data_IF_925577557386
#
_entry.id   IF_925577557386
#
_cell.length_a   1.000
_cell.length_b   1.000
_cell.length_c   1.000
_cell.angle_alpha   90.00
_cell.angle_beta   90.00
_cell.angle_gamma   90.00
#
_symmetry.space_group_name_H-M   'P 1'
#
loop_
_entity.id
_entity.type
_entity.pdbx_description
1 polymer ?
#
# COMPACT_ATOMS: atom_id res chain seq x y z
N UNK A 1 -3.45 -2.00 -17.75
CA UNK A 1 -1.74 -2.52 -17.72
C UNK A 1 -1.52 -2.98 -16.62
N UNK A 2 -0.94 -4.32 -16.27
CA UNK A 2 -0.53 -5.55 -15.54
C UNK A 2 1.09 -5.07 -15.56
N UNK A 3 1.82 -5.20 -14.66
CA UNK A 3 3.47 -5.39 -14.48
C UNK A 3 3.42 -6.65 -13.46
N UNK A 4 4.07 -7.56 -14.50
CA UNK A 4 4.75 -8.64 -13.86
C UNK A 4 6.35 -8.73 -13.69
N UNK A 5 6.88 -8.49 -12.30
CA UNK A 5 8.30 -8.10 -12.24
C UNK A 5 9.03 -8.99 -11.02
N UNK A 6 10.08 -10.11 -11.71
CA UNK A 6 11.08 -10.60 -10.58
C UNK A 6 12.30 -10.51 -10.85
N UNK A 7 13.06 -11.12 -10.01
CA UNK A 7 14.43 -11.54 -10.35
C UNK A 7 14.43 -12.86 -11.28
N UNK A 8 15.42 -12.86 -12.25
CA UNK A 8 15.38 -14.26 -12.17
C UNK A 8 17.15 -14.44 -12.26
N UNK A 9 17.90 -15.90 -11.58
CA UNK A 9 19.18 -16.40 -12.06
C UNK A 9 19.25 -16.70 -13.58
N UNK A 10 20.25 -15.79 -14.02
CA UNK A 10 20.72 -16.19 -14.94
C UNK A 10 22.31 -16.06 -15.18
N UNK A 11 22.90 -17.67 -15.49
CA UNK A 11 24.49 -18.04 -15.39
C UNK A 11 24.61 -17.36 -16.89
N UNK A 12 25.81 -16.45 -16.51
CA UNK A 12 27.03 -16.31 -17.14
C UNK A 12 27.99 -17.38 -18.26
N UNK A 13 27.33 -17.31 -19.63
CA UNK A 13 28.04 -18.63 -20.16
C UNK A 13 29.53 -18.56 -20.75
N UNK A 14 30.41 -17.42 -20.43
CA UNK A 14 31.50 -17.55 -20.01
C UNK A 14 32.45 -17.86 -18.77
N UNK A 15 31.96 -17.20 -17.54
CA UNK A 15 32.69 -16.93 -16.21
C UNK A 15 31.45 -17.99 -15.36
N UNK A 16 30.51 -18.97 -16.15
CA UNK A 16 29.64 -19.67 -14.95
C UNK A 16 28.84 -18.48 -13.60
N UNK A 17 28.97 -17.52 -13.98
CA UNK A 17 28.75 -16.64 -12.37
C UNK A 17 27.30 -17.20 -12.53
N UNK A 18 26.40 -16.87 -11.61
CA UNK A 18 25.04 -16.45 -11.44
C UNK A 18 25.04 -15.05 -11.19
N UNK A 19 23.93 -14.39 -11.74
CA UNK A 19 24.14 -13.12 -11.83
C UNK A 19 22.15 -12.96 -11.31
N UNK A 20 21.62 -12.13 -10.80
CA UNK A 20 20.51 -11.89 -10.47
C UNK A 20 20.12 -10.38 -11.58
N UNK A 21 19.42 -10.74 -12.72
CA UNK A 21 18.91 -9.90 -13.57
C UNK A 21 17.43 -9.70 -13.23
N UNK A 22 17.31 -8.57 -13.68
CA UNK A 22 15.70 -7.93 -13.21
C UNK A 22 14.55 -8.46 -14.35
N UNK A 23 13.52 -8.75 -14.27
CA UNK A 23 12.73 -9.61 -15.12
C UNK A 23 11.81 -8.93 -15.09
N UNK A 24 10.98 -8.05 -16.07
CA UNK A 24 9.78 -7.40 -16.41
C UNK A 24 8.87 -7.70 -16.99
N UNK A 25 7.89 -7.70 -17.41
CA UNK A 25 6.71 -7.98 -18.58
C UNK A 25 5.30 -7.04 -18.11
N UNK A 26 4.74 -6.29 -18.84
CA UNK A 26 3.37 -5.99 -18.76
C UNK A 26 2.28 -6.63 -19.71
N UNK A 27 1.24 -6.76 -19.17
CA UNK A 27 0.37 -7.06 -20.14
C UNK A 27 -0.52 -6.12 -19.81
N UNK A 28 -1.82 -5.98 -20.96
CA UNK A 28 -2.47 -4.98 -21.40
C UNK A 28 -4.16 -5.89 -20.84
N UNK A 29 -4.38 -5.62 -19.88
CA UNK A 29 -5.72 -6.07 -19.10
C UNK A 29 -7.02 -4.91 -19.57
N UNK A 30 -7.78 -5.81 -19.71
CA UNK A 30 -9.09 -4.59 -20.24
C UNK A 30 -10.10 -5.13 -19.03
N UNK A 31 -11.45 -4.27 -18.59
CA UNK A 31 -12.37 -4.45 -17.70
C UNK A 31 -13.27 -5.67 -18.42
N UNK A 32 -14.14 -6.10 -17.47
CA UNK A 32 -14.40 -7.55 -18.14
C UNK A 32 -15.72 -6.62 -19.08
N UNK A 33 -16.75 -5.24 -18.28
CA UNK A 33 -17.32 -4.51 -19.53
C UNK A 33 -16.95 -4.49 -20.77
N UNK A 34 -15.57 -4.13 -21.21
CA UNK A 34 -15.25 -4.13 -22.33
C UNK A 34 -14.91 -5.17 -23.23
N UNK A 35 -14.93 -6.50 -22.83
CA UNK A 35 -14.66 -7.65 -23.29
C UNK A 35 -16.38 -8.22 -23.56
N UNK A 36 -15.99 -8.55 -24.86
CA UNK A 36 -17.29 -9.43 -25.46
C UNK A 36 -16.91 -10.91 -25.58
N UNK A 37 -17.86 -11.73 -25.19
CA UNK A 37 -18.12 -13.41 -25.16
C UNK A 37 -17.62 -14.23 -23.89
N UNK A 38 -17.02 -13.01 -22.66
CA UNK A 38 -16.65 -13.89 -22.03
C UNK A 38 -17.81 -14.82 -21.11
N UNK A 39 -17.12 -16.21 -20.52
CA UNK A 39 -18.72 -16.92 -20.29
C UNK A 39 -19.01 -15.99 -18.72
N UNK A 40 -19.96 -16.77 -18.67
CA UNK A 40 -20.49 -16.14 -16.73
C UNK A 40 -19.69 -16.21 -15.75
N UNK A 41 -19.16 -17.76 -15.73
CA UNK A 41 -18.00 -18.16 -14.15
C UNK A 41 -17.04 -17.13 -14.31
N UNK A 42 -17.08 -15.78 -15.01
CA UNK A 42 -15.73 -14.80 -15.22
C UNK A 42 -16.88 -13.20 -14.67
N UNK A 43 -17.73 -13.27 -14.44
CA UNK A 43 -18.58 -12.16 -14.57
C UNK A 43 -19.36 -12.43 -13.28
N UNK A 44 -18.89 -13.01 -12.83
CA UNK A 44 -19.73 -12.94 -10.77
C UNK A 44 -19.22 -11.67 -10.45
N UNK A 45 -20.14 -10.52 -10.18
CA UNK A 45 -20.08 -9.48 -9.77
C UNK A 45 -19.08 -10.09 -8.25
N UNK A 46 -17.89 -9.11 -7.85
CA UNK A 46 -17.66 -9.59 -6.44
C UNK A 46 -18.51 -8.69 -5.80
N UNK A 47 -19.20 -9.60 -4.77
CA UNK A 47 -20.17 -8.75 -4.18
C UNK A 47 -19.41 -8.13 -3.14
N UNK A 48 -19.35 -6.89 -2.83
CA UNK A 48 -18.94 -5.67 -2.06
C UNK A 48 -19.40 -6.18 -0.98
N UNK A 49 -19.16 -6.09 0.25
CA UNK A 49 -19.81 -6.29 1.33
C UNK A 49 -20.78 -4.93 2.02
N UNK A 50 -22.37 -5.63 2.70
CA UNK A 50 -22.45 -4.05 2.77
C UNK A 50 -22.07 -3.49 3.30
N UNK A 51 -22.19 -1.69 3.87
CA UNK A 51 -21.03 -1.05 4.74
C UNK A 51 -20.89 -1.33 6.06
N UNK A 52 -21.83 -2.45 6.52
CA UNK A 52 -21.33 -2.44 8.05
C UNK A 52 -20.08 -3.47 8.31
N UNK A 53 -20.55 -4.90 6.85
CA UNK A 53 -19.59 -5.67 7.36
C UNK A 53 -18.30 -4.94 6.60
N UNK A 54 -18.50 -4.31 6.00
CA UNK A 54 -16.94 -3.44 5.18
C UNK A 54 -15.77 -2.84 6.05
N UNK A 55 -16.66 -2.26 7.63
CA UNK A 55 -16.27 -1.58 8.32
C UNK A 55 -15.89 -2.66 9.29
N UNK A 56 -16.69 -3.40 9.63
CA UNK A 56 -16.04 -4.57 10.69
C UNK A 56 -14.72 -5.54 9.97
N UNK A 57 -14.64 -5.49 8.55
CA UNK A 57 -13.39 -6.31 8.12
C UNK A 57 -12.45 -5.30 8.25
N UNK A 58 -12.41 -3.86 8.02
CA UNK A 58 -11.43 -2.94 7.83
C UNK A 58 -10.63 -3.07 9.84
N UNK A 59 -12.19 -2.96 10.41
CA UNK A 59 -11.74 -3.15 12.12
C UNK A 59 -10.60 -4.64 12.78
N UNK A 60 -10.94 -5.63 11.78
CA UNK A 60 -10.38 -7.11 12.40
C UNK A 60 -9.20 -7.54 11.83
N UNK A 61 -8.93 -6.65 10.29
CA UNK A 61 -7.62 -6.33 9.81
C UNK A 61 -6.50 -5.30 10.92
N UNK A 62 -6.72 -4.63 11.44
CA UNK A 62 -6.06 -3.49 12.18
C UNK A 62 -6.39 -3.98 13.58
N UNK A 63 -7.30 -4.39 13.65
CA UNK A 63 -6.68 -5.10 15.34
C UNK A 63 -5.75 -6.43 15.11
N UNK A 64 -6.00 -7.22 14.51
CA UNK A 64 -5.25 -8.17 14.26
C UNK A 64 -3.38 -8.38 14.32
N UNK A 65 -3.22 -6.67 13.12
CA UNK A 65 -1.94 -6.33 13.00
C UNK A 65 -1.59 -6.05 13.84
N UNK A 66 -2.18 -5.07 14.99
CA UNK A 66 -1.75 -4.17 15.47
C UNK A 66 -1.23 -5.29 16.98
N UNK A 67 -2.35 -5.97 16.99
CA UNK A 67 -1.97 -7.49 18.48
C UNK A 67 -1.00 -8.49 17.84
N UNK A 68 -0.73 -8.86 16.83
CA UNK A 68 0.49 -9.18 16.43
C UNK A 68 1.99 -8.78 15.89
N UNK A 69 1.62 -7.89 15.68
CA UNK A 69 2.99 -6.79 15.54
C UNK A 69 3.36 -6.20 17.14
N UNK A 70 2.69 -5.87 17.75
CA UNK A 70 3.08 -5.10 18.88
C UNK A 70 2.69 -3.65 19.34
N UNK A 71 2.50 -2.97 17.87
CA UNK A 71 2.00 -1.86 17.31
C UNK A 71 0.83 -1.33 18.25
N UNK A 72 1.31 0.06 18.59
CA UNK A 72 0.12 1.03 19.28
C UNK A 72 -0.33 1.84 18.10
N UNK A 73 -2.03 1.96 18.93
CA UNK A 73 -2.42 2.99 17.63
C UNK A 73 -3.31 4.04 19.14
N UNK A 74 -3.08 5.61 18.86
CA UNK A 74 -3.31 6.35 19.90
C UNK A 74 -4.28 7.38 18.98
N UNK A 75 -4.92 7.62 19.83
CA UNK A 75 -5.84 9.13 19.37
C UNK A 75 -5.59 10.34 19.78
N UNK A 76 -5.23 11.47 19.20
CA UNK A 76 -4.84 12.69 19.95
C UNK A 76 -5.39 13.72 19.87
N UNK A 77 -6.23 15.06 20.49
CA UNK A 77 -6.52 15.99 19.08
C UNK A 77 -5.65 16.59 18.87
N UNK A 78 -5.81 16.82 17.36
CA UNK A 78 -4.75 17.38 16.42
C UNK A 78 -4.87 17.15 14.97
N UNK A 79 -4.10 18.10 14.31
CA UNK A 79 -4.92 17.74 12.78
C UNK A 79 -3.57 16.53 11.73
N UNK A 80 -2.89 15.95 12.38
CA UNK A 80 -2.07 15.46 12.23
C UNK A 80 -1.61 13.60 12.40
N UNK A 81 -1.69 12.77 11.40
CA UNK A 81 -1.68 11.47 11.46
C UNK A 81 -0.36 10.84 11.33
N UNK A 82 0.42 10.31 12.23
CA UNK A 82 1.58 9.73 11.63
C UNK A 82 2.15 8.73 12.10
N UNK A 83 2.95 7.32 11.97
CA UNK A 83 3.58 6.54 12.83
C UNK A 83 5.28 6.59 13.02
N UNK A 84 5.24 6.86 14.47
CA UNK A 84 6.20 7.17 15.17
C UNK A 84 7.51 5.44 15.16
N UNK A 85 8.56 5.74 14.53
CA UNK A 85 9.23 4.10 14.89
C UNK A 85 10.13 4.16 16.10
N UNK A 86 10.54 5.11 16.35
CA UNK A 86 11.46 4.71 17.93
C UNK A 86 10.75 4.34 19.31
N UNK A 87 9.20 4.61 18.95
CA UNK A 87 8.32 3.79 19.96
C UNK A 87 7.40 3.13 19.73
N UNK A 88 7.02 2.97 18.32
CA UNK A 88 6.37 1.79 17.43
C UNK A 88 5.19 2.13 17.78
N UNK A 89 4.98 3.72 17.67
CA UNK A 89 3.17 3.90 17.61
C UNK A 89 2.84 4.48 16.50
N UNK A 90 1.43 4.45 16.05
CA UNK A 90 0.75 5.45 15.56
C UNK A 90 -0.20 5.75 15.62
N UNK A 91 0.24 7.58 15.54
CA UNK A 91 -0.79 8.26 16.58
C UNK A 91 -1.60 9.00 15.38
N UNK A 92 -3.05 9.41 15.50
CA UNK A 92 -4.39 9.82 14.74
C UNK A 92 -5.29 10.61 15.64
N UNK A 93 -5.53 11.79 14.61
CA UNK A 93 -6.39 13.04 15.29
C UNK A 93 -7.79 12.05 15.91
N UNK A 94 -9.05 12.00 16.71
CA UNK A 94 -9.72 11.62 17.37
C UNK A 94 -10.65 11.34 15.93
N UNK A 95 -11.72 10.35 16.15
CA UNK A 95 -11.99 10.21 15.15
C UNK A 95 -13.38 11.51 14.54
N UNK A 96 -13.68 11.90 15.64
CA UNK A 96 -14.87 13.02 15.18
C UNK A 96 -14.04 14.15 14.23
N UNK A 97 -12.86 14.17 14.08
CA UNK A 97 -12.18 15.14 13.20
C UNK A 97 -11.66 14.80 11.52
N UNK A 98 -12.31 13.66 11.31
CA UNK A 98 -12.46 13.11 10.36
C UNK A 98 -13.84 13.30 9.31
N UNK A 99 -13.41 13.91 7.85
CA UNK A 99 -14.80 14.41 6.97
C UNK A 99 -15.58 13.07 7.18
N UNK A 100 -15.07 12.13 7.61
CA UNK A 100 -15.65 10.17 6.64
C UNK A 100 -15.12 9.44 7.08
N UNK A 101 -15.74 8.06 7.70
CA UNK A 101 -15.52 6.84 8.19
C UNK A 101 -14.54 6.10 6.83
N UNK A 102 -14.39 6.10 5.47
CA UNK A 102 -13.39 6.25 4.87
C UNK A 102 -12.01 6.83 4.76
N UNK A 103 -12.17 8.07 4.97
CA UNK A 103 -11.01 8.87 5.37
C UNK A 103 -10.17 8.42 6.36
N UNK A 104 -10.94 8.25 7.63
CA UNK A 104 -10.63 7.79 8.96
C UNK A 104 -9.65 6.07 8.93
N UNK A 105 -10.08 5.34 7.84
CA UNK A 105 -9.71 3.99 7.72
C UNK A 105 -8.99 4.11 6.76
N UNK A 106 -8.72 4.63 5.38
CA UNK A 106 -8.08 5.35 4.95
C UNK A 106 -6.21 5.75 5.33
N UNK A 107 -6.25 6.63 6.05
CA UNK A 107 -5.23 7.12 7.11
C UNK A 107 -4.67 6.06 8.12
N UNK A 108 -5.36 5.58 8.55
CA UNK A 108 -5.20 4.39 9.04
C UNK A 108 -4.45 3.28 8.39
N UNK A 109 -4.66 2.74 7.33
CA UNK A 109 -4.02 1.95 6.94
C UNK A 109 -2.59 2.04 6.23
N UNK A 110 -2.78 3.97 5.89
CA UNK A 110 -1.27 4.63 5.90
C UNK A 110 -0.86 4.44 6.73
N UNK A 111 -1.00 4.47 7.91
CA UNK A 111 0.33 4.70 8.88
C UNK A 111 0.20 3.36 9.21
N UNK A 112 -0.33 2.58 9.28
CA UNK A 112 -0.35 0.97 8.97
C UNK A 112 0.72 0.49 8.29
N UNK A 113 0.90 0.74 6.98
CA UNK A 113 2.05 0.26 5.88
C UNK A 113 2.98 1.08 6.26
N UNK A 114 3.50 2.83 6.92
CA UNK A 114 4.54 2.73 7.14
C UNK A 114 5.16 2.36 8.20
N UNK A 115 3.98 1.93 9.58
CA UNK A 115 4.47 0.90 10.57
C UNK A 115 5.28 -0.80 10.19
N UNK A 116 4.98 -1.33 9.11
CA UNK A 116 5.48 -2.40 8.40
C UNK A 116 7.05 -2.01 8.09
N UNK A 117 7.64 -0.65 8.11
CA UNK A 117 8.97 -0.88 7.35
C UNK A 117 9.38 -0.82 8.76
N UNK A 118 9.13 -0.18 10.12
CA UNK A 118 10.02 -0.76 11.04
C UNK A 118 11.35 -2.16 10.94
N UNK A 119 12.23 -1.78 11.71
CA UNK A 119 13.32 -2.79 12.00
C UNK A 119 13.06 -4.41 12.30
N UNK A 120 12.45 -4.31 12.92
CA UNK A 120 11.96 -5.61 13.88
C UNK A 120 11.02 -6.30 12.54
N UNK A 121 10.63 -5.72 11.42
CA UNK A 121 9.37 -6.14 9.98
C UNK A 121 9.99 -6.31 8.75
N UNK A 122 9.45 -5.40 8.28
CA UNK A 122 10.14 -5.15 6.54
C UNK A 122 11.80 -4.75 6.77
N UNK A 123 12.28 -3.84 7.53
CA UNK A 123 13.17 -2.90 7.85
C UNK A 123 13.52 -2.02 6.34
N UNK A 124 12.38 -1.40 6.57
CA UNK A 124 12.72 -0.01 5.57
C UNK A 124 12.99 0.89 5.86
N UNK A 125 12.32 1.51 7.51
CA UNK A 125 12.55 2.42 8.21
C UNK A 125 14.14 2.56 8.55
N UNK A 126 15.31 2.31 7.85
CA UNK A 126 16.55 2.24 8.58
C UNK A 126 17.27 3.49 8.91
N UNK A 127 16.86 4.42 8.51
CA UNK A 127 17.72 6.22 8.53
C UNK A 127 16.02 7.06 8.75
N UNK A 128 16.77 7.91 9.56
CA UNK A 128 15.98 8.74 9.64
C UNK A 128 15.62 9.69 8.24
N UNK A 129 14.43 9.82 7.51
CA UNK A 129 14.07 10.66 6.57
C UNK A 129 13.74 11.70 6.99
N UNK A 130 13.84 13.16 6.49
CA UNK A 130 13.28 14.33 6.46
C UNK A 130 12.36 14.68 5.27
N UNK A 131 11.33 15.04 5.67
CA UNK A 131 10.13 15.72 4.36
C UNK A 131 10.98 16.33 3.57
N UNK A 132 11.00 15.89 2.69
CA UNK A 132 11.37 16.60 1.21
C UNK A 132 12.19 15.70 0.45
N UNK A 133 12.86 14.43 1.22
CA UNK A 133 14.26 13.89 0.92
C UNK A 133 13.81 12.50 -0.01
N UNK A 134 14.20 12.42 -1.11
CA UNK A 134 14.01 11.17 -1.92
C UNK A 134 13.27 9.94 -1.22
N UNK A 135 14.21 9.33 -0.53
CA UNK A 135 13.96 8.56 0.89
C UNK A 135 12.57 8.43 1.54
N UNK A 136 12.43 9.88 1.67
CA UNK A 136 11.27 10.24 2.58
C UNK A 136 9.98 9.86 1.29
N UNK A 137 9.98 10.71 0.29
CA UNK A 137 9.33 10.65 -1.23
C UNK A 137 9.16 8.85 -1.27
N UNK A 138 10.28 8.05 -1.03
CA UNK A 138 9.96 6.67 -1.79
C UNK A 138 8.80 5.60 -0.84
N UNK A 139 9.14 6.23 0.67
CA UNK A 139 8.42 5.61 1.38
C UNK A 139 7.05 6.25 1.65
N UNK A 140 6.41 7.45 1.14
CA UNK A 140 5.20 7.88 1.23
C UNK A 140 4.61 7.27 -0.08
N UNK A 141 5.39 6.94 -1.33
CA UNK A 141 4.82 6.18 -2.24
C UNK A 141 4.19 4.84 -1.44
N UNK A 142 4.75 4.43 -1.05
CA UNK A 142 5.07 2.72 -0.56
C UNK A 142 3.63 2.82 0.39
N UNK A 143 3.63 3.69 1.84
CA UNK A 143 2.01 4.10 2.12
C UNK A 143 0.93 3.98 1.39
N UNK A 144 0.90 4.86 0.51
CA UNK A 144 -0.28 5.42 -0.46
C UNK A 144 -0.66 4.31 -1.37
N UNK A 145 0.57 3.71 -2.15
CA UNK A 145 0.05 2.43 -2.88
C UNK A 145 -0.69 1.11 -1.33
N UNK A 146 0.05 1.15 -0.33
CA UNK A 146 -0.62 0.01 0.48
C UNK A 146 -1.96 0.37 0.99
N UNK A 147 -2.37 1.69 1.61
CA UNK A 147 -3.27 2.29 2.48
C UNK A 147 -4.52 1.66 1.25
N UNK A 148 -4.06 2.58 -0.35
CA UNK A 148 -5.25 2.46 -1.20
C UNK A 148 -5.66 0.80 -1.15
N UNK A 149 -4.84 -0.05 -1.45
CA UNK A 149 -4.67 -1.77 -1.74
C UNK A 149 -5.75 -2.06 -0.42
N UNK A 150 -5.48 -1.70 0.23
CA UNK A 150 -6.48 -2.69 1.78
C UNK A 150 -7.94 -1.99 1.67
N UNK A 151 -7.65 -0.51 1.29
CA UNK A 151 -8.92 0.26 1.04
C UNK A 151 -9.59 -0.35 0.10
N UNK A 152 -9.19 -0.79 -0.97
CA UNK A 152 -9.48 -1.74 -2.08
C UNK A 152 -10.28 -2.84 -1.78
N UNK A 153 -9.12 -4.08 -0.67
CA UNK A 153 -9.56 -5.15 -0.37
C UNK A 153 -10.40 -5.21 0.68
N UNK A 154 -10.80 -4.39 1.27
CA UNK A 154 -12.13 -4.18 2.33
C UNK A 154 -13.29 -3.64 1.86
N UNK A 155 -13.42 -2.97 0.40
CA UNK A 155 -14.43 -2.56 0.07
C UNK A 155 -15.12 -0.84 0.44
N UNK A 156 -14.54 -0.23 0.76
CA UNK A 156 -13.96 1.02 1.29
C UNK A 156 -13.87 2.02 0.14
N UNK A 157 -13.37 1.63 -0.83
CA UNK A 157 -12.83 2.50 -1.73
C UNK A 157 -14.17 3.54 -2.05
N UNK A 158 -13.82 4.76 -2.18
CA UNK A 158 -14.87 6.18 -2.71
C UNK A 158 -14.12 6.73 -3.51
N UNK A 159 -14.88 7.53 -4.75
CA UNK A 159 -15.05 8.10 -5.32
C UNK A 159 -13.77 10.01 -4.88
N UNK A 160 -13.87 9.74 -3.82
CA UNK A 160 -13.27 10.95 -3.16
C UNK A 160 -11.47 10.46 -2.38
N UNK A 161 -11.81 8.92 -1.55
CA UNK A 161 -10.46 8.79 -1.65
C UNK A 161 -9.69 8.08 -2.77
N UNK A 162 -10.21 7.75 -3.82
CA UNK A 162 -9.64 7.64 -5.05
C UNK A 162 -9.08 8.55 -5.74
N UNK A 163 -9.73 10.06 -5.64
CA UNK A 163 -9.09 11.66 -5.75
C UNK A 163 -8.32 12.10 -5.14
N UNK A 164 -7.94 11.59 -3.73
CA UNK A 164 -7.20 12.02 -2.96
C UNK A 164 -5.85 11.26 -2.84
N UNK A 165 -5.70 9.45 -3.49
CA UNK A 165 -4.75 8.86 -3.83
C UNK A 165 -4.10 9.77 -4.79
N UNK A 166 -4.97 9.80 -5.88
CA UNK A 166 -4.28 10.26 -7.36
C UNK A 166 -4.17 11.71 -7.01
N UNK A 167 -4.45 12.87 -6.37
CA UNK A 167 -3.79 13.86 -6.39
C UNK A 167 -2.47 13.84 -5.68
N UNK A 168 -2.39 12.53 -4.50
CA UNK A 168 -1.28 12.27 -3.84
C UNK A 168 0.04 12.08 -4.62
N UNK A 169 -0.56 11.04 -5.38
CA UNK A 169 0.81 10.67 -6.47
C UNK A 169 0.94 11.47 -7.62
N UNK A 170 0.11 12.56 -7.92
CA UNK A 170 0.59 13.33 -8.90
C UNK A 170 1.67 14.28 -8.03
N UNK A 171 1.63 14.69 -7.15
CA UNK A 171 2.78 15.46 -6.53
C UNK A 171 3.96 14.27 -7.02
N UNK A 172 3.99 12.96 -6.64
CA UNK A 172 5.17 12.59 -7.23
C UNK A 172 5.61 12.28 -8.44
N UNK A 173 4.92 13.40 -9.30
CA UNK A 173 5.62 12.57 -11.07
C UNK A 173 6.20 13.08 -11.17
N UNK A 174 7.12 14.38 -10.38
CA UNK A 174 7.82 15.03 -10.50
C UNK A 174 9.16 13.79 -10.44
N UNK A 175 8.76 13.01 -9.25
CA UNK A 175 10.23 12.32 -8.66
C UNK A 175 10.11 10.73 -9.95
N UNK A 176 8.77 10.51 -10.41
CA UNK A 176 8.64 9.21 -11.40
C UNK A 176 9.11 9.81 -12.83
N UNK A 177 8.97 11.12 -12.90
CA UNK A 177 10.04 11.12 -14.42
C UNK A 177 11.35 10.97 -14.45
N UNK A 178 12.07 10.97 -13.56
CA UNK A 178 13.79 10.84 -12.95
C UNK A 178 14.21 9.32 -13.12
N UNK A 179 12.77 8.22 -12.77
CA UNK A 179 13.16 6.59 -13.07
C UNK A 179 11.85 6.28 -12.70
N UNK A 180 11.52 5.57 -14.13
CA UNK A 180 10.21 4.63 -14.28
C UNK A 180 10.08 3.83 -13.29
N UNK A 181 11.50 2.84 -13.12
CA UNK A 181 11.51 1.69 -12.61
C UNK A 181 10.92 2.29 -11.08
N UNK A 182 10.94 3.06 -10.24
CA UNK A 182 10.70 3.39 -8.21
C UNK A 182 9.20 3.14 -8.79
N UNK A 183 8.43 3.41 -9.34
CA UNK A 183 6.78 3.22 -9.14
C UNK A 183 6.83 1.51 -9.03
N UNK A 184 7.55 0.47 -9.55
CA UNK A 184 7.76 -1.14 -9.65
C UNK A 184 8.30 -1.58 -8.52
N UNK A 185 9.08 -0.40 -7.85
CA UNK A 185 9.62 -0.98 -6.73
C UNK A 185 8.89 -0.39 -5.42
N UNK A 186 8.08 0.56 -5.15
CA UNK A 186 7.35 0.89 -4.45
C UNK A 186 6.38 0.41 -4.48
N UNK A 187 5.33 -0.78 -5.32
CA UNK A 187 4.58 -1.37 -5.74
C UNK A 187 4.72 -2.48 -5.10
N UNK A 188 6.39 -3.34 -5.19
CA UNK A 188 6.71 -4.49 -4.55
C UNK A 188 6.89 -4.48 -3.31
N UNK A 189 6.86 -3.63 -2.59
CA UNK A 189 7.28 -2.78 -0.81
C UNK A 189 5.75 -2.81 -1.13
N UNK A 190 5.17 -2.40 -1.14
CA UNK A 190 3.51 -2.12 -0.81
C UNK A 190 2.87 -3.19 -0.39
N UNK A 191 3.36 -4.10 -1.64
CA UNK A 191 2.48 -5.91 -1.63
C UNK A 191 3.25 -6.33 -0.85
N UNK A 192 4.46 -6.56 -0.10
CA UNK A 192 4.96 -6.97 1.08
C UNK A 192 4.25 -6.64 2.10
N UNK A 193 4.54 -5.22 2.20
CA UNK A 193 3.40 -4.48 3.95
C UNK A 193 2.31 -4.78 3.66
N UNK A 194 1.42 -5.09 2.59
CA UNK A 194 -0.37 -5.22 2.80
C UNK A 194 0.05 -6.70 3.30
N UNK A 195 1.07 -8.01 2.46
CA UNK A 195 0.69 -9.20 2.71
C UNK A 195 0.94 -9.37 4.28
N UNK A 196 2.09 -8.40 4.78
CA UNK A 196 2.25 -8.68 6.29
C UNK A 196 1.02 -8.05 7.15
N UNK A 197 0.31 -7.33 6.59
CA UNK A 197 -1.07 -6.38 7.28
C UNK A 197 -1.73 -7.46 7.41
N UNK A 198 -1.93 -8.64 6.02
CA UNK A 198 -3.11 -9.07 5.89
C UNK A 198 -2.98 -10.64 6.63
N UNK A 199 -1.53 -10.78 6.95
CA UNK A 199 -1.29 -11.76 7.40
C UNK A 199 -1.11 -13.19 6.35
N UNK A 200 -0.55 -13.01 5.38
CA UNK A 200 -0.91 -13.70 4.01
C UNK A 200 1.13 -13.80 3.49
#
# INVERSE_FOLDING_TARGET
MVVFWKFIEQEDEETGEKKQVPFLRYYNVFHIDQCEGISAKYTTEAAFPDGADTLAAAQDIIYDYLGREGVKLLHEEGDRAFYRPSTDEIVLPIRKQFVSTAEYYSTVFHELTHSTGHPSRLNRLTRPSFFGTEDYSKEELVAEIGAATLVNHVGLETASSFRNSAAYIQNWLGVLKGDKRFIVSAAGRAEKAVNLILNQ
#
